data_IF_945876990889
#
_entry.id   IF_945876990889
#
_cell.length_a   1.000
_cell.length_b   1.000
_cell.length_c   1.000
_cell.angle_alpha   90.00
_cell.angle_beta   90.00
_cell.angle_gamma   90.00
#
_symmetry.space_group_name_H-M   'P 1'
#
loop_
_entity.id
_entity.type
_entity.pdbx_description
1 polymer ?
#
# COMPACT_ATOMS: atom_id res chain seq x y z
N UNK A 1 -62.70 42.17 9.04
CA UNK A 1 -63.20 43.62 8.32
C UNK A 1 -64.45 42.97 6.99
N UNK A 2 -65.64 43.85 7.14
CA UNK A 2 -66.56 42.95 6.04
C UNK A 2 -66.93 43.54 5.17
N UNK A 3 -67.29 43.79 3.89
CA UNK A 3 -67.58 44.27 2.47
C UNK A 3 -69.19 43.86 2.63
N UNK A 4 -70.01 44.85 2.28
CA UNK A 4 -71.83 44.54 2.18
C UNK A 4 -72.20 45.40 1.33
N UNK A 5 -71.91 46.13 0.57
CA UNK A 5 -72.24 47.36 -0.13
C UNK A 5 -72.85 47.06 -1.10
N UNK A 6 -74.21 47.60 -1.47
CA UNK A 6 -75.24 46.94 -2.80
C UNK A 6 -75.54 45.59 -3.03
N UNK A 7 -75.68 45.11 -4.15
CA UNK A 7 -76.47 43.82 -4.34
C UNK A 7 -75.87 42.99 -5.00
N UNK A 8 -75.76 41.43 -5.60
CA UNK A 8 -74.78 40.65 -6.35
C UNK A 8 -76.30 39.62 -7.23
N UNK A 9 -75.42 39.44 -8.66
CA UNK A 9 -76.08 38.51 -9.02
C UNK A 9 -75.18 37.29 -9.49
N UNK A 10 -74.82 36.16 -9.59
CA UNK A 10 -73.71 35.51 -10.03
C UNK A 10 -74.55 34.15 -10.67
N UNK A 11 -73.72 34.14 -12.19
CA UNK A 11 -73.88 33.76 -13.80
C UNK A 11 -72.45 32.57 -13.37
N UNK A 12 -72.03 31.39 -13.32
CA UNK A 12 -71.06 30.74 -13.67
C UNK A 12 -70.15 31.27 -12.27
N UNK A 13 -68.70 31.63 -13.27
CA UNK A 13 -68.14 31.95 -12.22
C UNK A 13 -67.76 33.73 -12.07
N UNK A 14 -68.98 34.17 -12.83
CA UNK A 14 -69.18 36.18 -13.42
C UNK A 14 -70.01 35.97 -12.39
N UNK A 15 -69.37 37.27 -11.24
CA UNK A 15 -70.25 37.69 -10.19
C UNK A 15 -70.28 39.48 -10.42
N UNK A 16 -71.34 39.91 -10.33
CA UNK A 16 -72.05 40.73 -11.20
C UNK A 16 -72.26 41.94 -9.60
N UNK A 17 -72.12 43.10 -9.60
CA UNK A 17 -72.67 43.73 -8.28
C UNK A 17 -73.53 44.74 -9.09
N UNK A 18 -74.63 45.23 -8.50
CA UNK A 18 -75.26 46.35 -8.70
C UNK A 18 -75.75 47.57 -7.35
N UNK A 19 -74.88 48.68 -7.69
CA UNK A 19 -74.78 50.09 -6.22
C UNK A 19 -73.32 49.53 -5.36
N UNK A 20 -72.60 48.57 -6.35
CA UNK A 20 -71.29 48.00 -5.37
C UNK A 20 -69.85 48.87 -6.30
N UNK A 21 -69.00 48.74 -5.50
CA UNK A 21 -67.71 49.45 -6.73
C UNK A 21 -66.80 48.87 -5.39
N UNK A 22 -66.29 47.45 -6.33
CA UNK A 22 -65.52 46.26 -5.39
C UNK A 22 -63.45 46.82 -6.05
N UNK A 23 -63.27 48.26 -6.36
CA UNK A 23 -61.92 48.88 -6.95
C UNK A 23 -62.08 50.12 -6.02
N UNK A 24 -63.15 50.28 -5.29
CA UNK A 24 -63.10 51.41 -4.41
C UNK A 24 -61.70 51.44 -3.46
N UNK A 25 -60.81 52.89 -3.67
CA UNK A 25 -60.00 52.63 -2.43
C UNK A 25 -60.36 52.73 -1.02
N UNK A 26 -59.79 51.61 -0.64
CA UNK A 26 -59.71 51.40 1.28
C UNK A 26 -61.10 50.25 1.10
N UNK A 27 -61.40 49.43 0.20
CA UNK A 27 -62.46 48.66 -0.17
C UNK A 27 -61.77 47.03 0.57
N UNK A 28 -60.58 47.54 0.67
CA UNK A 28 -59.39 45.75 0.58
C UNK A 28 -59.45 44.74 0.35
N UNK A 29 -60.71 44.68 -1.21
CA UNK A 29 -61.28 43.78 -1.77
C UNK A 29 -59.68 43.56 -2.37
N UNK A 30 -59.52 42.09 -2.57
CA UNK A 30 -58.21 41.29 -3.50
C UNK A 30 -58.19 39.89 -3.72
N UNK A 31 -57.56 39.97 -4.41
CA UNK A 31 -57.97 38.07 -4.96
C UNK A 31 -57.83 36.97 -3.73
N UNK A 32 -58.49 36.16 -3.64
CA UNK A 32 -58.00 35.31 -2.43
C UNK A 32 -59.37 35.26 -1.55
N UNK A 33 -60.26 36.92 -1.13
CA UNK A 33 -61.38 36.83 -0.39
C UNK A 33 -62.55 35.78 -0.69
N UNK A 34 -63.62 35.47 0.73
CA UNK A 34 -64.18 34.90 0.51
C UNK A 34 -65.37 35.85 0.09
N UNK A 35 -66.28 35.63 -0.61
CA UNK A 35 -67.63 35.66 -1.18
C UNK A 35 -68.90 35.13 -0.38
N UNK A 36 -69.46 35.46 0.48
CA UNK A 36 -71.11 34.55 1.07
C UNK A 36 -71.65 35.44 0.06
N UNK A 37 -73.00 34.41 -0.43
CA UNK A 37 -73.91 34.97 -1.29
C UNK A 37 -75.25 33.91 -0.30
N UNK A 38 -75.95 35.59 0.21
CA UNK A 38 -77.26 35.27 1.54
C UNK A 38 -78.21 34.28 0.21
N UNK A 39 -78.28 33.37 -0.38
CA UNK A 39 -79.14 32.60 -0.65
C UNK A 39 -79.73 31.56 -0.08
N UNK A 40 -80.86 30.99 0.18
CA UNK A 40 -81.40 30.12 1.24
C UNK A 40 -81.38 28.60 -0.10
N UNK A 41 -80.25 27.26 0.02
CA UNK A 41 -79.06 27.73 1.10
C UNK A 41 -78.16 28.94 0.42
N UNK A 42 -77.18 29.02 1.82
CA UNK A 42 -76.28 30.02 1.27
C UNK A 42 -75.01 29.64 0.37
N UNK A 43 -74.72 30.11 -0.68
CA UNK A 43 -73.13 29.90 -1.77
C UNK A 43 -72.17 30.83 -1.29
N UNK A 44 -70.64 29.99 -0.82
CA UNK A 44 -69.58 30.48 -1.11
C UNK A 44 -68.51 29.92 -1.79
N UNK A 45 -68.01 31.35 -2.45
CA UNK A 45 -67.06 31.73 -3.29
C UNK A 45 -65.68 32.48 -3.02
N UNK A 46 -64.29 32.44 -3.79
CA UNK A 46 -63.60 32.53 -3.50
C UNK A 46 -63.33 33.79 -5.00
N UNK A 47 -62.91 35.04 -4.29
CA UNK A 47 -62.68 35.94 -5.45
C UNK A 47 -61.21 35.38 -5.96
N UNK A 48 -61.13 35.07 -7.34
CA UNK A 48 -60.03 34.92 -8.79
C UNK A 48 -59.59 35.74 -9.42
N UNK A 49 -60.33 36.91 -9.64
CA UNK A 49 -60.17 37.74 -10.53
C UNK A 49 -60.95 39.61 -10.47
N UNK A 50 -60.44 40.90 -10.33
CA UNK A 50 -61.22 41.85 -10.06
C UNK A 50 -61.47 42.33 -11.48
N UNK A 51 -62.50 42.00 -11.52
CA UNK A 51 -63.08 42.79 -13.61
C UNK A 51 -63.01 44.06 -13.89
N UNK A 52 -63.73 44.89 -12.05
CA UNK A 52 -64.49 46.36 -12.08
C UNK A 52 -65.04 46.62 -10.95
N UNK A 53 -65.49 47.72 -11.01
CA UNK A 53 -66.25 48.29 -9.86
C UNK A 53 -67.17 47.28 -9.51
N UNK A 54 -67.95 46.79 -10.72
CA UNK A 54 -69.31 45.83 -10.73
C UNK A 54 -68.84 44.63 -11.16
N UNK A 55 -67.88 44.14 -11.10
CA UNK A 55 -67.47 42.57 -11.84
C UNK A 55 -66.50 42.16 -11.15
N UNK A 56 -67.03 40.99 -10.57
CA UNK A 56 -65.51 39.89 -10.00
C UNK A 56 -65.77 38.53 -10.46
N UNK A 57 -64.66 37.76 -10.72
CA UNK A 57 -64.71 36.23 -11.40
C UNK A 57 -64.60 35.74 -10.02
N UNK A 58 -65.08 34.61 -10.05
CA UNK A 58 -65.29 34.01 -8.39
C UNK A 58 -65.11 32.44 -8.75
N UNK A 59 -65.19 31.18 -8.16
CA UNK A 59 -64.57 29.97 -7.81
C UNK A 59 -65.40 29.46 -6.61
N UNK A 60 -65.85 28.23 -6.39
CA UNK A 60 -66.38 27.63 -7.47
C UNK A 60 -67.71 28.42 -8.66
N UNK A 61 -68.05 27.61 -9.49
CA UNK A 61 -69.26 28.51 -10.64
C UNK A 61 -70.57 28.15 -9.71
N UNK A 62 -71.47 29.29 -9.63
CA UNK A 62 -72.74 28.98 -8.59
C UNK A 62 -73.15 27.87 -9.35
N UNK A 63 -74.38 27.57 -8.61
CA UNK A 63 -74.87 26.32 -8.89
C UNK A 63 -76.20 26.11 -7.39
N UNK A 64 -77.13 26.56 -7.62
CA UNK A 64 -78.07 27.29 -9.36
C UNK A 64 -77.49 28.60 -9.07
N UNK A 65 -77.85 29.05 -10.39
CA UNK A 65 -77.28 30.71 -10.58
C UNK A 65 -77.73 31.99 -9.40
N UNK A 66 -77.05 32.57 -8.80
CA UNK A 66 -77.70 33.37 -7.61
C UNK A 66 -78.43 35.22 -8.36
N UNK A 67 -79.43 35.11 -7.93
CA UNK A 67 -80.53 36.21 -8.93
C UNK A 67 -79.86 37.41 -8.31
N UNK A 68 -80.00 38.28 -9.59
CA UNK A 68 -80.21 39.24 -9.36
C UNK A 68 -80.83 40.46 -7.64
N UNK A 69 -80.31 40.93 -7.00
CA UNK A 69 -80.99 41.52 -6.12
C UNK A 69 -80.54 40.76 -4.82
N UNK A 70 -79.44 39.53 -4.88
CA UNK A 70 -78.93 39.14 -3.57
C UNK A 70 -78.58 40.04 -2.87
N UNK A 71 -78.26 40.02 -1.53
CA UNK A 71 -77.20 40.53 -0.27
C UNK A 71 -76.40 39.53 -0.23
N UNK A 72 -74.74 39.76 0.07
CA UNK A 72 -73.92 39.12 0.53
C UNK A 72 -73.00 39.94 1.09
N UNK A 73 -72.02 39.07 1.62
CA UNK A 73 -70.86 40.01 2.78
C UNK A 73 -69.22 39.18 1.45
N UNK A 74 -68.53 40.27 1.75
CA UNK A 74 -67.00 39.76 1.31
C UNK A 74 -66.31 39.73 2.42
N UNK A 75 -65.41 39.07 3.19
CA UNK A 75 -64.95 38.66 3.85
C UNK A 75 -63.16 39.31 4.04
N UNK A 76 -62.56 40.49 4.11
CA UNK A 76 -61.84 41.45 3.43
C UNK A 76 -60.29 41.40 4.25
N UNK A 77 -60.35 40.21 5.18
CA UNK A 77 -59.37 39.66 5.83
C UNK A 77 -59.57 37.95 5.85
N UNK A 78 -58.17 37.68 4.82
CA UNK A 78 -57.43 36.08 4.95
C UNK A 78 -56.59 36.65 5.66
N UNK A 79 -56.53 36.89 6.71
CA UNK A 79 -54.88 37.33 7.53
C UNK A 79 -54.64 35.72 7.50
N UNK A 80 -53.58 35.19 6.93
CA UNK A 80 -52.61 34.44 7.68
C UNK A 80 -52.36 35.16 8.94
N UNK A 81 -53.01 34.48 10.05
CA UNK A 81 -52.03 35.13 11.95
C UNK A 81 -51.44 34.77 11.73
N UNK A 82 -50.53 36.40 12.49
CA UNK A 82 -48.89 35.96 12.83
C UNK A 82 -48.66 34.52 12.86
N UNK A 83 -49.93 34.33 13.76
CA UNK A 83 -49.74 32.73 14.02
C UNK A 83 -49.00 31.85 13.02
N UNK A 84 -49.82 32.01 11.77
CA UNK A 84 -50.08 31.00 10.72
C UNK A 84 -48.73 30.96 9.79
N UNK A 85 -48.21 32.75 10.11
CA UNK A 85 -46.68 32.67 9.97
C UNK A 85 -45.56 32.34 10.44
N UNK A 86 -45.75 32.76 11.38
CA UNK A 86 -45.11 32.07 12.77
C UNK A 86 -44.77 30.68 12.98
N UNK A 87 -46.59 29.70 12.49
CA UNK A 87 -46.20 28.07 12.25
C UNK A 87 -45.57 28.18 10.90
N UNK A 88 -45.33 28.64 9.91
CA UNK A 88 -44.89 28.26 8.67
C UNK A 88 -43.62 28.32 8.42
N UNK A 89 -42.87 29.53 9.26
CA UNK A 89 -41.52 29.98 9.68
C UNK A 89 -40.96 28.97 10.71
N UNK A 90 -41.64 28.37 11.79
CA UNK A 90 -41.30 27.55 12.49
C UNK A 90 -41.33 26.05 12.26
N UNK A 91 -42.07 25.50 11.05
CA UNK A 91 -41.42 24.20 10.46
C UNK A 91 -40.46 24.22 9.78
N UNK A 92 -40.25 25.56 9.11
CA UNK A 92 -39.29 25.49 8.35
C UNK A 92 -37.91 25.71 9.02
N UNK A 93 -37.70 26.71 10.24
CA UNK A 93 -36.40 26.22 11.03
C UNK A 93 -36.46 24.76 11.85
N UNK A 94 -37.63 24.23 12.16
CA UNK A 94 -37.59 22.96 12.78
C UNK A 94 -36.75 21.89 11.63
N UNK A 95 -37.30 22.30 10.13
CA UNK A 95 -36.58 21.53 9.09
C UNK A 95 -35.00 21.80 8.84
N UNK A 96 -34.53 22.41 8.92
CA UNK A 96 -33.29 23.07 8.83
C UNK A 96 -32.32 23.06 9.78
N UNK A 97 -32.68 22.90 11.31
CA UNK A 97 -32.56 22.33 12.73
C UNK A 97 -31.86 20.90 12.81
N UNK A 98 -33.13 20.20 12.18
CA UNK A 98 -32.88 18.61 11.87
C UNK A 98 -32.08 18.37 10.74
N UNK A 99 -31.54 19.29 9.75
CA UNK A 99 -30.61 18.94 8.93
C UNK A 99 -29.40 19.56 9.62
N UNK A 100 -29.44 20.36 10.13
CA UNK A 100 -27.88 20.51 10.97
C UNK A 100 -27.63 19.44 11.90
N UNK A 101 -28.45 19.24 12.56
CA UNK A 101 -28.14 18.24 13.55
C UNK A 101 -27.52 16.65 12.71
N UNK A 102 -28.54 16.45 11.91
CA UNK A 102 -27.70 15.02 11.30
C UNK A 102 -25.57 15.14 10.79
N UNK A 103 -25.51 17.04 10.72
CA UNK A 103 -23.83 17.18 10.43
C UNK A 103 -23.41 16.91 11.73
N UNK A 104 -23.88 17.65 12.90
CA UNK A 104 -23.20 17.61 14.24
C UNK A 104 -23.06 16.20 14.50
N UNK A 105 -24.23 14.84 14.46
CA UNK A 105 -23.96 13.76 14.49
C UNK A 105 -22.56 13.04 14.01
N UNK A 106 -22.72 13.42 12.89
CA UNK A 106 -21.58 12.75 12.24
C UNK A 106 -20.41 13.74 12.58
N UNK A 107 -20.14 14.55 13.27
CA UNK A 107 -19.17 15.33 13.73
C UNK A 107 -18.45 15.03 14.97
N UNK A 108 -19.22 14.40 15.29
CA UNK A 108 -18.98 14.10 17.19
C UNK A 108 -19.36 12.55 17.22
N UNK A 109 -20.09 11.40 16.20
CA UNK A 109 -20.30 10.24 16.65
C UNK A 109 -19.27 9.40 16.49
N UNK A 110 -18.83 8.82 17.18
CA UNK A 110 -17.96 7.66 17.29
C UNK A 110 -18.34 6.45 16.73
N UNK A 111 -19.56 6.08 16.14
CA UNK A 111 -19.92 5.00 15.48
C UNK A 111 -20.35 5.39 14.24
N UNK A 112 -21.19 4.74 13.57
CA UNK A 112 -21.89 4.99 12.03
C UNK A 112 -22.96 6.13 12.45
N UNK A 113 -23.56 6.97 11.75
CA UNK A 113 -24.54 7.58 11.81
C UNK A 113 -25.20 7.19 10.76
N UNK A 114 -26.78 7.07 11.14
CA UNK A 114 -28.10 7.69 10.23
C UNK A 114 -28.21 8.22 9.86
N UNK A 115 -28.40 9.18 8.56
CA UNK A 115 -29.10 9.97 7.98
C UNK A 115 -30.04 9.50 7.01
N UNK A 116 -31.64 10.35 7.48
CA UNK A 116 -31.90 9.69 6.75
C UNK A 116 -32.79 11.36 5.83
N UNK A 117 -32.65 11.21 3.90
CA UNK A 117 -32.69 11.90 3.01
C UNK A 117 -33.74 11.66 2.02
N UNK A 118 -34.74 12.49 2.06
CA UNK A 118 -35.60 12.25 1.60
C UNK A 118 -36.68 11.15 1.60
N UNK A 119 -36.90 10.27 2.92
CA UNK A 119 -36.79 8.92 3.23
C UNK A 119 -36.13 7.97 3.15
N UNK A 120 -34.90 8.04 2.42
CA UNK A 120 -32.99 7.04 2.53
C UNK A 120 -32.33 6.87 3.53
N UNK A 121 -32.65 5.91 3.77
CA UNK A 121 -31.27 5.88 5.15
C UNK A 121 -30.13 5.89 4.43
N UNK A 122 -29.14 6.61 4.45
CA UNK A 122 -28.00 6.75 4.34
C UNK A 122 -27.36 6.62 5.45
N UNK A 123 -26.03 5.43 5.58
CA UNK A 123 -25.17 5.06 6.74
C UNK A 123 -23.88 5.86 6.57
N UNK A 124 -23.32 6.57 7.33
CA UNK A 124 -21.99 7.38 7.15
C UNK A 124 -21.47 7.01 8.63
N UNK A 125 -19.97 6.94 8.12
CA UNK A 125 -18.65 6.53 8.83
C UNK A 125 -18.83 8.17 9.91
N UNK A 126 -19.39 8.24 11.64
CA UNK A 126 -18.68 9.32 12.16
C UNK A 126 -17.26 9.86 11.73
N UNK A 127 -17.14 11.30 12.47
CA UNK A 127 -15.71 11.64 12.01
C UNK A 127 -14.49 11.27 12.91
N UNK A 128 -14.80 10.25 13.54
CA UNK A 128 -14.09 9.85 14.92
C UNK A 128 -14.20 8.04 14.48
N UNK A 129 -14.52 7.40 13.01
CA UNK A 129 -14.50 6.60 12.83
C UNK A 129 -14.32 5.91 11.31
N UNK A 130 -14.02 7.58 10.64
CA UNK A 130 -13.04 7.41 9.74
C UNK A 130 -12.01 6.55 8.93
N UNK A 131 -11.62 6.20 10.16
CA UNK A 131 -10.57 4.96 10.00
C UNK A 131 -11.96 3.29 9.55
N UNK A 132 -12.89 3.21 9.88
CA UNK A 132 -13.27 2.25 9.20
C UNK A 132 -14.25 2.22 7.92
N UNK A 133 -13.63 3.29 7.25
CA UNK A 133 -14.55 3.38 5.69
C UNK A 133 -13.67 2.27 5.00
N UNK A 134 -14.86 1.71 4.07
CA UNK A 134 -14.37 0.55 3.18
C UNK A 134 -14.24 -0.68 3.60
N UNK A 135 -12.53 -1.41 3.49
CA UNK A 135 -12.24 -2.86 3.90
C UNK A 135 -11.58 -2.88 5.04
N UNK A 136 -11.52 -1.81 5.71
CA UNK A 136 -11.31 -1.31 7.18
C UNK A 136 -12.47 -1.06 8.22
N UNK A 137 -13.33 -2.03 7.77
CA UNK A 137 -14.74 -1.77 8.42
C UNK A 137 -14.17 -2.18 10.40
N UNK A 138 -13.62 -2.80 10.84
CA UNK A 138 -13.25 -3.38 11.60
C UNK A 138 -12.07 -2.77 12.19
N UNK A 139 -11.68 -1.19 12.23
CA UNK A 139 -11.15 -0.67 13.31
C UNK A 139 -11.74 -0.06 14.11
N UNK A 140 -11.66 -0.70 15.31
CA UNK A 140 -12.48 0.29 16.62
C UNK A 140 -11.78 1.34 17.16
N UNK A 141 -10.49 1.56 17.06
CA UNK A 141 -9.65 2.49 17.19
C UNK A 141 -8.04 2.27 16.82
N UNK A 142 -7.42 3.50 16.77
CA UNK A 142 -5.70 3.72 15.90
C UNK A 142 -5.02 3.40 16.71
N UNK A 143 -5.52 2.98 18.34
CA UNK A 143 -4.37 2.17 19.59
C UNK A 143 -4.94 0.62 19.52
N UNK A 144 -5.81 -0.30 18.71
CA UNK A 144 -6.44 -1.12 18.88
C UNK A 144 -6.98 -1.46 17.69
N UNK A 145 -6.18 -1.74 16.68
CA UNK A 145 -5.86 -2.16 15.90
C UNK A 145 -6.10 -3.65 15.86
N UNK A 146 -7.05 -4.68 16.01
CA UNK A 146 -7.54 -5.96 16.30
C UNK A 146 -7.45 -6.49 14.81
N UNK A 147 -6.81 -6.39 13.85
CA UNK A 147 -6.73 -6.98 12.66
C UNK A 147 -5.26 -6.52 12.24
N UNK A 148 -4.67 -6.81 11.74
CA UNK A 148 -3.22 -6.61 11.29
C UNK A 148 -3.53 -6.18 9.71
N UNK A 149 -2.80 -4.97 9.59
CA UNK A 149 -2.88 -4.72 8.14
C UNK A 149 -2.30 -5.82 7.13
N UNK A 150 -2.83 -6.30 5.99
CA UNK A 150 -2.60 -7.37 5.03
C UNK A 150 -0.84 -6.68 4.14
N UNK A 151 -0.26 -7.86 3.86
CA UNK A 151 0.54 -7.44 2.96
C UNK A 151 0.48 -6.54 1.99
N UNK A 152 -0.61 -6.75 1.31
CA UNK A 152 -1.00 -5.94 -0.07
C UNK A 152 -1.32 -4.29 0.26
N UNK A 153 -1.43 -4.14 1.77
CA UNK A 153 -1.35 -2.68 1.84
C UNK A 153 -0.15 -2.24 2.67
N UNK A 154 1.10 -2.66 2.55
CA UNK A 154 2.02 -2.59 3.44
C UNK A 154 2.01 -3.33 4.85
N UNK A 155 1.25 -3.93 5.57
CA UNK A 155 1.09 -4.79 6.98
C UNK A 155 2.13 -6.00 6.84
N UNK A 156 2.00 -6.95 8.18
CA UNK A 156 2.75 -8.12 8.34
C UNK A 156 1.15 -8.73 8.18
N UNK A 157 0.17 -8.80 7.81
CA UNK A 157 -0.74 -9.62 8.30
C UNK A 157 -1.03 -10.36 9.30
N UNK A 158 -0.02 -10.57 10.55
CA UNK A 158 -0.31 -10.61 11.65
C UNK A 158 0.09 -10.04 12.55
N UNK A 159 -0.88 -10.33 13.96
CA UNK A 159 -0.31 -9.43 15.09
C UNK A 159 1.22 -9.93 15.94
N UNK A 160 1.25 -11.30 15.38
CA UNK A 160 2.40 -12.01 16.27
C UNK A 160 3.83 -11.30 15.63
N UNK A 161 4.72 -11.59 16.21
CA UNK A 161 6.28 -11.35 15.27
C UNK A 161 6.20 -12.98 14.74
N UNK A 162 6.00 -14.03 15.20
CA UNK A 162 5.92 -14.89 14.65
C UNK A 162 5.31 -15.08 13.52
N UNK A 163 3.91 -14.78 13.26
CA UNK A 163 3.42 -14.85 11.99
C UNK A 163 3.66 -13.88 11.16
N UNK A 164 4.27 -12.43 11.66
CA UNK A 164 4.52 -11.39 11.19
C UNK A 164 5.90 -11.89 9.82
N UNK A 165 6.98 -12.22 10.73
CA UNK A 165 7.99 -12.85 9.90
C UNK A 165 7.68 -14.31 8.83
N UNK A 166 6.59 -15.27 9.06
CA UNK A 166 6.03 -16.08 8.52
C UNK A 166 5.82 -15.53 7.42
N UNK A 167 4.60 -14.55 7.56
CA UNK A 167 3.79 -13.76 5.97
C UNK A 167 4.85 -13.00 5.36
N UNK A 168 5.53 -12.52 5.75
CA UNK A 168 6.98 -11.77 5.15
C UNK A 168 8.07 -12.52 4.32
N UNK A 169 7.72 -14.33 4.65
CA UNK A 169 8.61 -14.80 4.21
C UNK A 169 10.04 -15.69 4.55
N UNK A 170 10.12 -14.45 5.73
CA UNK A 170 11.26 -14.65 6.92
C UNK A 170 11.05 -15.81 7.87
N UNK A 171 9.96 -16.67 7.94
CA UNK A 171 9.17 -17.95 8.70
C UNK A 171 10.36 -19.33 9.38
N UNK A 172 11.47 -19.18 7.67
CA UNK A 172 12.59 -19.31 9.02
C UNK A 172 13.58 -18.86 9.54
N UNK A 173 13.48 -17.54 9.35
CA UNK A 173 14.49 -16.64 9.82
C UNK A 173 15.57 -16.45 9.42
N UNK A 174 16.75 -15.44 9.71
CA UNK A 174 18.05 -14.83 8.84
C UNK A 174 18.99 -15.70 10.03
N UNK A 175 20.22 -15.98 9.98
CA UNK A 175 20.19 -16.29 8.58
C UNK A 175 19.93 -17.54 7.61
N UNK A 176 19.08 -17.89 6.94
CA UNK A 176 18.07 -19.09 6.37
C UNK A 176 18.63 -20.30 6.48
N UNK A 177 18.27 -20.75 6.85
CA UNK A 177 18.12 -22.76 7.43
C UNK A 177 19.49 -23.37 5.97
N UNK A 178 20.54 -24.40 5.96
CA UNK A 178 20.75 -24.55 4.94
C UNK A 178 21.93 -23.71 4.25
N UNK A 179 21.85 -22.41 4.60
CA UNK A 179 22.86 -21.43 3.74
C UNK A 179 24.39 -21.72 5.06
N UNK A 180 24.99 -21.77 3.74
CA UNK A 180 26.64 -21.81 4.92
C UNK A 180 27.08 -20.26 4.79
N UNK A 181 28.06 -20.03 6.09
CA UNK A 181 28.19 -18.49 6.16
C UNK A 181 29.47 -18.38 7.20
N UNK A 182 30.38 -17.81 6.84
CA UNK A 182 32.10 -17.44 7.66
C UNK A 182 31.34 -16.72 9.35
N UNK A 183 32.10 -17.51 10.40
CA UNK A 183 32.24 -17.02 11.32
C UNK A 183 33.20 -17.04 12.37
N UNK A 184 33.57 -15.58 12.62
CA UNK A 184 34.71 -14.92 13.12
C UNK A 184 34.97 -16.00 14.70
N UNK A 185 34.35 -16.16 15.35
CA UNK A 185 34.62 -16.77 16.46
C UNK A 185 34.46 -18.28 16.65
N UNK A 186 35.22 -18.68 17.74
CA UNK A 186 35.28 -20.73 18.30
C UNK A 186 33.78 -20.71 18.84
N UNK A 187 33.56 -19.70 19.34
CA UNK A 187 31.97 -19.62 20.00
C UNK A 187 30.57 -19.58 19.57
N UNK A 188 30.15 -20.71 19.17
CA UNK A 188 28.66 -20.59 18.57
C UNK A 188 27.31 -19.69 18.60
N UNK A 189 27.56 -19.45 17.52
CA UNK A 189 26.27 -17.68 17.51
C UNK A 189 25.25 -17.90 18.23
N UNK A 190 24.58 -18.61 18.58
CA UNK A 190 23.38 -18.88 19.90
C UNK A 190 23.89 -18.71 21.16
N UNK A 191 25.55 -19.30 21.29
CA UNK A 191 25.78 -18.72 22.69
C UNK A 191 26.53 -17.08 22.90
N UNK A 192 26.80 -16.35 21.82
CA UNK A 192 27.52 -15.25 21.89
C UNK A 192 26.52 -14.09 21.02
N UNK A 193 25.14 -14.25 20.96
CA UNK A 193 24.13 -13.95 20.27
C UNK A 193 22.79 -14.12 20.82
N UNK A 194 22.26 -13.09 21.94
CA UNK A 194 21.30 -13.54 22.52
C UNK A 194 20.07 -13.88 21.78
N UNK A 195 19.95 -12.73 20.46
CA UNK A 195 18.56 -12.48 19.46
C UNK A 195 18.58 -13.88 19.15
N UNK A 196 19.97 -14.90 18.54
CA UNK A 196 19.92 -16.26 17.82
C UNK A 196 19.81 -17.07 19.14
N UNK A 197 19.75 -17.07 20.45
CA UNK A 197 19.94 -18.13 21.53
C UNK A 197 18.66 -19.68 21.51
N UNK A 198 17.82 -19.16 20.49
CA UNK A 198 16.64 -20.33 20.21
C UNK A 198 17.33 -20.92 19.14
N UNK A 199 17.78 -20.37 18.35
CA UNK A 199 18.57 -21.14 16.67
C UNK A 199 19.56 -22.10 17.45
N UNK A 200 19.55 -23.07 16.26
CA UNK A 200 20.82 -24.06 16.03
C UNK A 200 21.86 -23.76 15.22
N UNK A 201 23.40 -23.91 15.54
CA UNK A 201 24.30 -23.91 14.17
C UNK A 201 24.83 -24.89 14.22
N UNK A 202 24.91 -25.33 13.19
CA UNK A 202 26.35 -27.03 13.04
C UNK A 202 27.96 -26.59 12.16
N UNK A 203 28.52 -27.37 12.30
CA UNK A 203 29.78 -27.08 11.63
C UNK A 203 29.61 -28.22 10.43
N UNK A 204 30.68 -26.92 8.80
CA UNK A 204 30.70 -28.51 7.84
C UNK A 204 32.11 -29.00 8.10
N UNK A 205 31.91 -30.42 9.11
CA UNK A 205 33.10 -30.72 9.89
C UNK A 205 32.70 -32.26 9.61
N UNK A 206 32.36 -32.58 8.79
CA UNK A 206 31.79 -34.07 8.12
C UNK A 206 30.65 -35.15 9.11
N UNK A 207 29.96 -34.26 10.52
CA UNK A 207 29.18 -34.51 11.19
C UNK A 207 27.84 -35.15 10.56
N UNK A 208 27.37 -36.17 10.82
CA UNK A 208 25.99 -36.20 10.47
C UNK A 208 24.89 -35.73 11.19
N UNK A 209 24.08 -35.29 10.75
CA UNK A 209 22.39 -34.53 11.42
C UNK A 209 21.31 -35.68 11.14
N UNK A 210 20.16 -35.78 11.98
CA UNK A 210 19.11 -36.05 11.98
C UNK A 210 18.21 -35.44 11.09
N UNK A 211 17.56 -35.87 10.44
CA UNK A 211 16.55 -35.57 9.63
C UNK A 211 15.15 -34.90 10.05
N UNK A 212 14.96 -36.06 11.30
CA UNK A 212 13.45 -35.82 12.72
C UNK A 212 13.89 -34.48 12.69
N UNK A 213 15.23 -34.11 13.34
CA UNK A 213 15.70 -33.44 14.15
C UNK A 213 15.68 -31.72 13.34
N UNK A 214 16.42 -32.24 12.27
CA UNK A 214 16.11 -30.88 11.78
C UNK A 214 16.04 -31.15 10.13
N UNK A 215 14.55 -31.20 9.51
CA UNK A 215 13.92 -31.54 8.21
C UNK A 215 14.31 -30.82 7.40
N UNK A 216 14.11 -29.37 7.53
CA UNK A 216 14.55 -28.27 6.49
C UNK A 216 15.89 -27.99 5.72
N UNK A 217 16.47 -28.39 7.03
CA UNK A 217 18.55 -28.64 6.53
C UNK A 217 18.45 -29.86 5.83
N UNK A 218 17.54 -31.53 5.97
CA UNK A 218 17.97 -32.32 5.40
C UNK A 218 17.50 -31.95 3.87
N UNK A 219 16.50 -31.56 3.12
CA UNK A 219 15.89 -31.03 2.09
C UNK A 219 17.25 -29.85 0.90
N UNK A 220 18.61 -29.34 2.32
CA UNK A 220 19.35 -29.02 1.62
C UNK A 220 20.55 -29.71 1.41
N UNK A 221 20.50 -30.51 2.40
CA UNK A 221 21.88 -31.51 2.32
C UNK A 221 21.41 -32.62 2.77
N UNK A 222 20.56 -33.56 1.51
CA UNK A 222 19.54 -34.75 1.45
C UNK A 222 20.52 -35.97 2.18
N UNK A 223 21.99 -35.94 2.17
CA UNK A 223 23.21 -36.89 2.31
C UNK A 223 22.86 -37.41 3.63
N UNK A 224 22.29 -36.22 4.90
CA UNK A 224 22.36 -36.14 5.82
C UNK A 224 23.29 -35.98 6.63
N UNK A 225 24.62 -35.63 5.65
CA UNK A 225 25.98 -35.39 6.49
C UNK A 225 26.67 -33.85 5.64
N UNK A 226 26.87 -33.19 6.79
CA UNK A 226 27.62 -31.83 6.09
C UNK A 226 28.84 -32.48 5.66
N UNK A 227 28.91 -31.45 4.80
CA UNK A 227 30.81 -32.12 4.14
C UNK A 227 31.97 -31.28 5.37
N UNK A 228 32.89 -32.33 5.37
CA UNK A 228 34.02 -31.82 6.05
C UNK A 228 34.18 -30.58 5.23
N UNK A 229 34.82 -29.54 5.29
CA UNK A 229 35.41 -28.11 4.51
C UNK A 229 36.20 -27.36 5.29
N UNK A 230 36.76 -28.11 6.46
CA UNK A 230 38.00 -27.37 7.43
C UNK A 230 39.41 -27.58 6.94
N UNK A 231 40.24 -26.63 5.98
CA UNK A 231 41.27 -26.45 5.69
C UNK A 231 41.20 -26.21 3.70
N UNK A 232 39.94 -26.31 3.03
CA UNK A 232 39.52 -26.43 2.01
C UNK A 232 38.93 -25.14 1.56
N UNK A 233 39.74 -24.74 0.22
CA UNK A 233 39.26 -23.50 -0.34
C UNK A 233 38.18 -23.98 -1.24
N UNK A 234 37.12 -22.91 -0.64
CA UNK A 234 36.04 -23.11 -1.45
C UNK A 234 35.95 -22.55 -3.32
N UNK A 235 35.13 -22.75 -3.74
CA UNK A 235 35.28 -22.70 -5.33
C UNK A 235 33.83 -22.39 -5.89
N UNK A 236 33.47 -22.10 -7.07
CA UNK A 236 32.27 -21.91 -7.43
C UNK A 236 32.10 -23.21 -8.37
N UNK A 237 30.82 -23.98 -8.46
CA UNK A 237 30.79 -25.00 -9.31
C UNK A 237 30.85 -25.04 -10.91
N UNK A 238 30.98 -25.51 -11.96
CA UNK A 238 31.33 -25.20 -12.90
C UNK A 238 29.96 -25.34 -13.75
N UNK A 239 28.93 -25.77 -13.31
CA UNK A 239 27.39 -26.26 -13.67
C UNK A 239 27.49 -26.33 -15.27
N UNK A 240 28.29 -26.99 -15.53
CA UNK A 240 28.25 -27.44 -17.42
C UNK A 240 29.31 -26.18 -18.44
N UNK A 241 29.49 -25.02 -17.21
CA UNK A 241 30.11 -24.11 -18.46
C UNK A 241 31.61 -24.62 -19.34
N UNK A 242 31.69 -25.81 -18.45
CA UNK A 242 33.01 -26.52 -19.35
C UNK A 242 34.61 -26.26 -19.58
N UNK A 243 34.58 -25.81 -17.77
CA UNK A 243 35.65 -24.99 -17.50
C UNK A 243 36.68 -26.24 -16.61
N UNK A 244 36.01 -26.92 -15.92
CA UNK A 244 35.96 -27.52 -15.14
C UNK A 244 35.16 -29.10 -15.29
N UNK A 245 34.84 -29.41 -16.43
CA UNK A 245 33.86 -30.51 -16.96
C UNK A 245 34.25 -31.68 -16.26
N UNK A 246 33.36 -32.56 -15.51
CA UNK A 246 34.10 -34.00 -14.99
C UNK A 246 33.82 -33.37 -13.31
N UNK A 247 33.70 -32.79 -12.60
CA UNK A 247 34.09 -32.28 -11.61
C UNK A 247 32.29 -32.24 -10.69
N UNK A 248 31.99 -33.25 -9.76
CA UNK A 248 30.85 -32.99 -9.00
C UNK A 248 30.98 -31.92 -8.40
N UNK A 249 29.45 -31.19 -7.95
CA UNK A 249 29.23 -30.68 -6.44
C UNK A 249 29.83 -30.70 -5.52
N UNK A 250 30.29 -30.28 -4.69
CA UNK A 250 30.93 -30.53 -3.24
C UNK A 250 32.16 -31.40 -3.33
N UNK A 251 32.51 -32.05 -4.79
CA UNK A 251 33.91 -33.08 -4.22
C UNK A 251 34.98 -32.02 -3.99
N UNK A 252 36.01 -32.77 -3.17
CA UNK A 252 37.25 -32.28 -2.66
C UNK A 252 38.12 -31.93 -3.95
N UNK A 253 39.06 -31.49 -4.37
CA UNK A 253 40.08 -31.42 -5.40
C UNK A 253 41.28 -30.90 -4.82
N UNK A 254 42.62 -31.54 -5.03
CA UNK A 254 43.65 -31.71 -4.31
C UNK A 254 44.41 -30.29 -4.95
N UNK A 255 45.72 -30.15 -4.49
CA UNK A 255 46.14 -29.09 -4.86
C UNK A 255 47.25 -29.09 -6.19
N UNK A 256 47.21 -28.57 -6.96
CA UNK A 256 47.80 -28.69 -8.26
C UNK A 256 48.48 -27.70 -8.63
N UNK A 257 50.19 -27.69 -9.50
CA UNK A 257 50.44 -26.69 -9.67
C UNK A 257 50.52 -26.65 -11.25
N UNK A 258 50.25 -25.83 -12.19
CA UNK A 258 50.63 -26.25 -13.53
C UNK A 258 52.40 -26.45 -14.32
N UNK A 259 52.10 -27.04 -15.44
CA UNK A 259 53.31 -27.76 -15.56
C UNK A 259 54.42 -27.03 -15.99
N UNK A 260 55.79 -26.63 -15.45
CA UNK A 260 56.78 -25.74 -15.90
C UNK A 260 57.91 -26.37 -16.76
N UNK A 261 57.52 -26.24 -17.97
CA UNK A 261 58.46 -26.46 -19.23
C UNK A 261 59.46 -25.61 -19.90
N UNK A 262 60.34 -26.32 -20.42
CA UNK A 262 61.14 -25.83 -21.16
C UNK A 262 62.31 -26.50 -21.58
N UNK A 263 62.89 -25.88 -23.20
CA UNK A 263 64.32 -26.22 -23.58
C UNK A 263 65.46 -25.42 -24.42
N UNK A 264 66.44 -25.86 -23.96
CA UNK A 264 68.07 -24.64 -24.45
C UNK A 264 68.15 -25.17 -26.24
N UNK A 265 68.29 -24.72 -27.20
CA UNK A 265 69.00 -24.85 -28.69
C UNK A 265 69.71 -23.60 -29.01
N UNK A 266 70.90 -23.71 -29.62
CA UNK A 266 72.04 -22.84 -30.33
C UNK A 266 72.59 -21.32 -29.53
N UNK A 267 72.14 -21.98 -28.09
CA UNK A 267 73.06 -20.51 -27.28
C UNK A 267 74.56 -20.19 -27.61
N UNK A 268 74.88 -19.52 -28.09
CA UNK A 268 76.72 -18.88 -28.23
C UNK A 268 76.31 -17.15 -27.20
N UNK A 269 77.76 -17.20 -26.22
CA UNK A 269 77.39 -16.26 -24.87
C UNK A 269 79.22 -15.46 -24.97
N UNK A 270 78.89 -14.08 -24.50
CA UNK A 270 80.01 -13.19 -24.33
C UNK A 270 81.26 -13.79 -23.01
N UNK A 271 82.09 -12.91 -23.06
CA UNK A 271 83.55 -13.39 -22.51
C UNK A 271 82.98 -13.41 -20.90
N UNK A 272 81.98 -12.27 -20.30
CA UNK A 272 81.58 -11.56 -19.00
C UNK A 272 80.21 -12.46 -18.45
N UNK A 273 79.61 -13.81 -18.95
CA UNK A 273 78.84 -14.02 -19.02
C UNK A 273 78.35 -14.70 -17.23
N UNK A 274 77.18 -14.93 -16.51
CA UNK A 274 77.16 -15.11 -15.27
C UNK A 274 75.21 -15.54 -14.65
N UNK A 275 74.75 -15.93 -13.78
CA UNK A 275 73.73 -16.61 -13.25
C UNK A 275 73.49 -16.33 -12.12
N UNK A 276 72.27 -16.11 -11.47
CA UNK A 276 71.93 -15.97 -9.99
C UNK A 276 70.39 -15.61 -9.91
N UNK A 277 69.67 -15.50 -8.51
CA UNK A 277 68.29 -16.30 -8.86
C UNK A 277 67.88 -17.15 -9.67
N UNK A 278 67.11 -17.45 -9.73
CA UNK A 278 66.34 -18.89 -10.24
C UNK A 278 66.84 -19.24 -11.43
N UNK A 279 68.28 -18.93 -12.39
CA UNK A 279 68.51 -19.39 -13.27
C UNK A 279 70.11 -19.35 -13.28
N UNK A 280 70.87 -20.32 -13.84
CA UNK A 280 72.53 -20.51 -13.43
C UNK A 280 72.99 -20.98 -14.57
N UNK A 281 74.07 -20.66 -15.05
CA UNK A 281 75.20 -20.15 -16.27
C UNK A 281 76.71 -20.69 -15.71
N UNK A 282 76.92 -21.52 -16.61
CA UNK A 282 78.30 -22.57 -16.32
C UNK A 282 79.15 -22.14 -17.97
N UNK A 283 80.49 -22.06 -18.38
CA UNK A 283 81.21 -21.49 -19.58
C UNK A 283 81.84 -23.58 -20.36
N UNK A 284 81.33 -23.64 -20.99
CA UNK A 284 81.63 -24.71 -21.60
C UNK A 284 82.90 -24.33 -22.44
N UNK A 285 83.19 -23.69 -23.33
CA UNK A 285 85.02 -23.53 -23.64
C UNK A 285 84.98 -21.68 -24.39
N UNK A 286 86.05 -21.14 -24.43
CA UNK A 286 86.38 -19.75 -24.62
C UNK A 286 86.02 -20.21 -26.59
N UNK A 287 85.40 -19.45 -26.92
CA UNK A 287 85.66 -19.79 -28.18
C UNK A 287 86.39 -19.24 -29.32
N UNK A 288 87.16 -19.46 -29.92
CA UNK A 288 88.19 -18.62 -30.86
C UNK A 288 87.25 -17.96 -32.15
N UNK A 289 86.28 -18.31 -32.03
CA UNK A 289 85.37 -17.40 -32.87
C UNK A 289 85.82 -16.28 -33.30
N UNK A 290 86.74 -16.03 -34.79
CA UNK A 290 87.02 -14.81 -35.39
C UNK A 290 86.01 -14.16 -36.21
N UNK A 291 84.98 -13.73 -35.73
CA UNK A 291 83.51 -12.77 -36.55
C UNK A 291 84.23 -11.51 -36.98
N UNK A 292 83.97 -10.98 -38.19
CA UNK A 292 84.89 -9.62 -38.84
C UNK A 292 84.83 -8.67 -38.12
N UNK A 293 84.33 -8.61 -36.46
CA UNK A 293 84.15 -7.81 -35.74
C UNK A 293 84.99 -8.09 -35.06
N UNK A 294 85.79 -6.85 -34.03
CA UNK A 294 87.31 -7.23 -32.88
C UNK A 294 86.03 -7.70 -31.71
N UNK A 295 86.69 -8.49 -30.78
CA UNK A 295 86.06 -8.95 -29.94
C UNK A 295 85.61 -10.52 -29.32
N UNK A 296 85.94 -11.37 -27.76
CA UNK A 296 86.00 -12.48 -27.89
C UNK A 296 84.94 -12.61 -27.21
N UNK A 297 83.90 -13.97 -27.66
CA UNK A 297 83.30 -15.21 -27.12
C UNK A 297 83.34 -16.55 -26.57
N UNK A 298 82.26 -16.41 -25.91
CA UNK A 298 82.72 -18.18 -24.95
C UNK A 298 81.22 -18.86 -25.02
N UNK A 299 81.56 -20.07 -25.64
CA UNK A 299 80.04 -20.73 -25.07
C UNK A 299 79.46 -21.47 -23.80
N UNK A 300 78.21 -21.28 -23.44
CA UNK A 300 78.21 -21.54 -22.06
C UNK A 300 76.45 -22.22 -22.04
N UNK A 301 76.46 -22.74 -20.91
CA UNK A 301 75.01 -23.03 -20.87
C UNK A 301 74.24 -22.15 -20.06
N UNK A 302 72.92 -21.82 -19.98
CA UNK A 302 71.88 -20.78 -19.30
C UNK A 302 70.85 -22.32 -18.56
N UNK A 303 70.45 -22.09 -17.48
CA UNK A 303 69.45 -23.24 -16.39
C UNK A 303 68.27 -21.90 -15.83
N UNK A 304 67.11 -22.59 -16.03
CA UNK A 304 65.97 -21.87 -15.61
C UNK A 304 65.99 -22.99 -14.42
N UNK A 305 65.19 -22.33 -13.07
CA UNK A 305 64.53 -22.69 -11.86
C UNK A 305 64.29 -22.17 -11.28
N UNK A 306 62.87 -21.97 -11.48
CA UNK A 306 61.70 -20.77 -10.29
C UNK A 306 61.94 -21.01 -9.14
N UNK A 307 62.54 -21.57 -8.33
CA UNK A 307 63.29 -22.12 -6.82
C UNK A 307 64.13 -21.20 -6.40
N UNK A 308 64.84 -20.24 -7.07
CA UNK A 308 66.20 -20.04 -6.18
C UNK A 308 65.61 -18.87 -5.15
N UNK A 309 64.70 -18.31 -5.43
CA UNK A 309 63.48 -16.95 -4.63
C UNK A 309 62.26 -17.46 -4.84
N UNK A 310 61.57 -18.56 -4.64
CA UNK A 310 59.93 -18.56 -4.34
C UNK A 310 59.60 -19.29 -2.69
N UNK A 311 58.77 -18.68 -1.91
CA UNK A 311 58.34 -18.84 -0.69
C UNK A 311 57.98 -19.81 -0.74
N UNK A 312 58.17 -20.90 0.06
CA UNK A 312 57.64 -22.89 -0.23
C UNK A 312 57.20 -22.78 1.24
N UNK A 313 56.40 -24.24 1.07
CA UNK A 313 55.48 -24.52 2.19
C UNK A 313 54.84 -25.77 2.03
N UNK A 314 54.54 -26.72 3.01
CA UNK A 314 54.40 -27.96 2.80
C UNK A 314 52.86 -28.64 1.69
N UNK A 315 52.02 -27.31 1.54
CA UNK A 315 51.08 -26.89 1.00
C UNK A 315 51.62 -25.83 -0.37
N UNK A 316 50.90 -25.74 -1.39
CA UNK A 316 50.74 -24.55 -2.39
C UNK A 316 49.75 -23.94 -2.12
N UNK A 317 49.45 -22.65 -1.06
CA UNK A 317 48.49 -22.08 -0.53
C UNK A 317 48.66 -20.61 -1.07
N UNK A 318 47.70 -19.35 -1.15
CA UNK A 318 48.03 -18.00 -0.98
C UNK A 318 47.37 -17.86 0.71
N UNK A 319 48.55 -16.41 0.75
CA UNK A 319 48.22 -16.40 2.35
C UNK A 319 46.29 -16.22 2.58
N UNK A 320 45.90 -16.98 3.61
CA UNK A 320 44.46 -16.85 4.20
C UNK A 320 44.88 -17.19 5.49
N UNK A 321 43.15 -16.53 5.92
CA UNK A 321 42.92 -16.85 7.00
C UNK A 321 41.58 -17.32 7.52
N UNK A 322 41.89 -18.16 8.54
CA UNK A 322 40.68 -19.07 9.30
C UNK A 322 39.70 -18.76 9.51
N UNK A 323 38.15 -18.83 9.04
CA UNK A 323 36.95 -18.81 9.62
C UNK A 323 36.13 -19.97 9.63
N UNK A 324 35.72 -20.41 10.71
CA UNK A 324 34.87 -21.08 10.98
C UNK A 324 34.07 -21.49 9.54
N UNK A 325 33.24 -21.98 8.82
CA UNK A 325 32.11 -22.15 7.73
C UNK A 325 30.90 -22.87 8.52
N UNK A 326 29.74 -22.53 9.15
CA UNK A 326 28.75 -22.80 9.44
C UNK A 326 27.34 -22.70 9.25
N UNK A 327 26.47 -23.39 9.24
CA UNK A 327 25.30 -23.62 8.96
C UNK A 327 23.90 -23.33 10.08
N UNK A 328 22.94 -22.42 9.96
CA UNK A 328 22.07 -22.76 10.31
C UNK A 328 21.11 -23.98 10.18
N UNK A 329 20.88 -24.68 11.33
CA UNK A 329 20.12 -26.11 11.40
C UNK A 329 18.50 -25.72 12.02
N UNK A 330 18.33 -24.85 12.67
CA UNK A 330 17.02 -24.65 13.27
C UNK A 330 17.15 -23.19 13.41
#
# INVERSE_FOLDING_TARGET
MIYTTGTIAISGNTLTGTGTNFTAAGSLIRNGCTVIALTSPPQVFQITAIGGATSLTVTPAANPAIPTGTKYSILLSDSLSVDGLAQDIAETFTMYQRYMSGFADVMNGTSDVVIVINGTSLKVPGQKSLAKKGDNNDITGLNALTKPLSISQGGTGDKTAAGAVNNLGLGAGAPAIGMPFFWPSSAMPNTVMPEWSDMVFLKYNGSSFSASTYPKLALVNPSLILPDVRGEFIRVWDDGRGIDSGRALLSAQSDAQQAITGQFLDATMGANASAAGVFQMTQLAQSGLSTGQSGSFNQKNVYFDTSKVVRTAAENRPRNIAFNLLVRAK
#
